data_IF_973309386186
#
_entry.id   IF_973309386186
#
_cell.length_a   1.000
_cell.length_b   1.000
_cell.length_c   1.000
_cell.angle_alpha   90.00
_cell.angle_beta   90.00
_cell.angle_gamma   90.00
#
_symmetry.space_group_name_H-M   'P 1'
#
loop_
_entity.id
_entity.type
_entity.pdbx_description
1 polymer ?
#
# COMPACT_ATOMS: atom_id res chain seq x y z
N UNK A 1 -17.50 14.24 16.52
CA UNK A 1 -17.13 12.67 16.66
C UNK A 1 -18.36 11.70 16.61
N UNK A 2 -19.22 11.85 17.34
CA UNK A 2 -20.86 11.25 17.95
C UNK A 2 -21.67 11.36 16.97
N UNK A 3 -22.08 13.30 16.00
CA UNK A 3 -22.75 13.41 14.49
C UNK A 3 -21.99 12.93 13.53
N UNK A 4 -20.67 12.78 13.34
CA UNK A 4 -20.10 12.19 11.76
C UNK A 4 -20.78 10.54 11.75
N UNK A 5 -20.07 9.76 13.11
CA UNK A 5 -20.67 8.35 13.32
C UNK A 5 -22.30 8.55 12.88
N UNK A 6 -23.33 9.61 13.45
CA UNK A 6 -24.65 9.44 13.65
C UNK A 6 -25.01 9.82 11.75
N UNK A 7 -23.83 10.69 11.25
CA UNK A 7 -24.66 11.25 10.00
C UNK A 7 -23.95 10.09 8.71
N UNK A 8 -23.10 9.01 9.21
CA UNK A 8 -22.33 8.17 8.51
C UNK A 8 -23.60 7.36 7.48
N UNK A 9 -23.82 7.82 6.08
CA UNK A 9 -24.87 6.46 5.26
C UNK A 9 -24.69 5.40 4.89
N UNK A 10 -23.80 4.88 5.55
CA UNK A 10 -24.02 3.59 6.50
C UNK A 10 -25.17 3.17 7.28
N UNK A 11 -24.92 4.37 8.58
CA UNK A 11 -26.22 4.12 9.89
C UNK A 11 -27.47 4.51 9.08
N UNK A 12 -27.81 4.67 8.18
CA UNK A 12 -28.67 5.62 7.21
C UNK A 12 -29.10 3.92 6.37
N UNK A 13 -28.19 3.19 6.11
CA UNK A 13 -28.86 1.84 5.20
C UNK A 13 -29.12 0.68 6.38
N UNK A 14 -28.62 1.68 7.58
CA UNK A 14 -29.19 0.22 8.71
C UNK A 14 -30.37 0.17 9.23
N UNK A 15 -31.30 0.80 9.04
CA UNK A 15 -32.23 1.98 9.73
C UNK A 15 -33.35 1.46 9.04
N UNK A 16 -33.72 0.31 8.51
CA UNK A 16 -34.30 -1.25 8.27
C UNK A 16 -34.46 -1.43 6.65
N UNK A 17 -35.54 -2.18 6.12
CA UNK A 17 -35.31 -2.61 4.81
C UNK A 17 -35.62 -1.04 3.59
N UNK A 18 -36.46 -0.12 4.23
CA UNK A 18 -37.39 0.44 3.24
C UNK A 18 -35.93 2.01 3.15
N UNK A 19 -35.33 2.38 4.33
CA UNK A 19 -34.23 3.44 3.81
C UNK A 19 -33.32 2.77 3.12
N UNK A 20 -32.89 1.27 3.21
CA UNK A 20 -31.93 0.35 2.40
C UNK A 20 -32.03 0.50 1.06
N UNK A 21 -33.51 0.24 0.45
CA UNK A 21 -33.63 0.07 -0.73
C UNK A 21 -34.17 1.60 -1.16
N UNK A 22 -34.18 2.70 -0.63
CA UNK A 22 -33.71 4.06 -1.21
C UNK A 22 -32.91 4.61 -1.11
N UNK A 23 -31.91 4.42 -0.29
CA UNK A 23 -30.31 4.64 -0.58
C UNK A 23 -30.08 3.70 -1.76
N UNK A 24 -30.10 2.70 -1.78
CA UNK A 24 -29.91 1.60 -2.99
C UNK A 24 -30.61 2.10 -4.49
N UNK A 25 -31.65 2.78 -5.04
CA UNK A 25 -32.15 3.57 -5.71
C UNK A 25 -31.78 4.87 -5.86
N UNK A 26 -31.26 5.63 -5.02
CA UNK A 26 -30.33 6.70 -5.40
C UNK A 26 -28.88 6.61 -5.64
N UNK A 27 -28.42 5.25 -5.52
CA UNK A 27 -27.33 5.01 -5.76
C UNK A 27 -27.77 4.38 -7.99
N UNK A 28 -28.73 3.95 -7.53
CA UNK A 28 -29.08 3.11 -9.07
C UNK A 28 -28.52 4.17 -10.09
N UNK A 29 -29.60 5.71 -9.18
CA UNK A 29 -29.88 6.75 -10.13
C UNK A 29 -28.50 7.32 -11.16
N UNK A 30 -27.26 6.85 -11.27
CA UNK A 30 -26.34 7.28 -11.78
C UNK A 30 -27.20 7.75 -13.48
N UNK A 31 -27.40 8.98 -13.74
CA UNK A 31 -27.83 9.25 -15.02
C UNK A 31 -27.22 9.30 -16.19
N UNK A 32 -25.67 8.70 -16.49
CA UNK A 32 -25.02 8.28 -17.17
C UNK A 32 -25.54 7.15 -17.76
N UNK A 33 -25.91 5.89 -16.74
CA UNK A 33 -25.99 4.81 -17.23
C UNK A 33 -27.47 4.77 -17.92
N UNK A 34 -28.36 5.84 -17.92
CA UNK A 34 -29.42 5.52 -19.01
C UNK A 34 -29.38 6.66 -20.09
N UNK A 35 -28.79 7.44 -19.98
CA UNK A 35 -28.23 8.88 -20.82
C UNK A 35 -27.41 8.46 -21.52
N UNK A 36 -25.85 8.24 -21.33
CA UNK A 36 -25.04 7.72 -21.79
C UNK A 36 -24.72 6.44 -22.39
N UNK A 37 -25.17 5.56 -21.26
CA UNK A 37 -24.91 4.16 -21.63
C UNK A 37 -25.62 3.32 -21.50
N UNK A 38 -27.08 3.29 -22.18
CA UNK A 38 -28.47 3.00 -22.12
C UNK A 38 -28.59 1.51 -21.52
N UNK A 39 -28.52 1.40 -20.30
CA UNK A 39 -28.73 -0.48 -19.87
C UNK A 39 -27.35 -0.77 -19.08
N UNK A 40 -25.84 -0.23 -20.28
CA UNK A 40 -24.61 -0.75 -20.48
C UNK A 40 -23.97 -0.62 -18.98
N UNK A 41 -22.95 -1.51 -18.47
CA UNK A 41 -21.91 -1.34 -17.57
C UNK A 41 -20.89 -0.12 -18.44
N UNK A 42 -20.41 0.69 -17.33
CA UNK A 42 -19.37 1.93 -18.08
C UNK A 42 -17.78 1.65 -17.45
N UNK A 43 -17.25 2.12 -17.56
CA UNK A 43 -15.95 2.17 -17.18
C UNK A 43 -15.53 3.32 -16.44
N UNK A 44 -16.69 3.45 -15.04
CA UNK A 44 -16.52 4.21 -13.98
C UNK A 44 -17.03 3.60 -12.47
N UNK A 45 -16.47 4.51 -11.73
CA UNK A 45 -16.70 4.02 -9.92
C UNK A 45 -18.00 4.72 -9.78
N UNK A 46 -18.63 4.42 -8.97
CA UNK A 46 -19.84 4.15 -8.28
C UNK A 46 -19.72 5.90 -8.20
N UNK A 47 -19.12 6.81 -8.37
CA UNK A 47 -19.26 8.36 -8.42
C UNK A 47 -19.83 8.64 -9.63
N UNK A 48 -19.46 7.96 -10.84
CA UNK A 48 -19.20 8.51 -12.08
C UNK A 48 -17.75 8.75 -12.27
N UNK A 49 -17.05 8.77 -11.91
CA UNK A 49 -15.64 9.18 -12.01
C UNK A 49 -15.02 8.30 -12.97
N UNK A 50 -14.52 8.02 -14.45
CA UNK A 50 -13.54 7.66 -15.41
C UNK A 50 -12.45 6.82 -14.74
N UNK A 51 -12.67 5.15 -14.46
CA UNK A 51 -11.29 4.62 -14.50
C UNK A 51 -10.17 5.50 -15.25
N UNK A 52 -9.08 5.71 -14.66
CA UNK A 52 -7.90 6.00 -15.18
C UNK A 52 -6.42 5.41 -14.50
N UNK A 53 -5.65 5.73 -15.39
CA UNK A 53 -4.14 4.97 -15.60
C UNK A 53 -3.30 4.67 -13.90
N UNK A 54 -4.04 6.51 -13.26
CA UNK A 54 -3.20 6.75 -12.54
C UNK A 54 -3.66 5.88 -10.59
N UNK A 55 -4.82 4.12 -11.37
CA UNK A 55 -5.01 3.74 -10.45
C UNK A 55 -3.93 2.61 -10.31
N UNK A 56 -3.09 2.62 -11.45
CA UNK A 56 -1.79 0.97 -11.72
C UNK A 56 -0.62 1.71 -10.96
N UNK A 57 -0.31 0.68 -10.16
CA UNK A 57 1.17 0.97 -9.52
C UNK A 57 2.05 -0.22 -10.50
N UNK A 58 3.29 0.75 -10.80
CA UNK A 58 3.88 -0.26 -11.63
C UNK A 58 5.77 0.25 -11.01
N UNK A 59 6.24 -0.10 -9.89
CA UNK A 59 7.53 0.48 -9.84
C UNK A 59 8.96 0.04 -10.38
N UNK A 60 8.82 -0.99 -11.03
CA UNK A 60 9.70 -1.84 -11.62
C UNK A 60 10.83 -2.33 -10.49
N UNK A 61 10.28 -2.70 -9.73
CA UNK A 61 10.48 -3.60 -8.46
C UNK A 61 9.61 -4.38 -7.70
N UNK A 62 9.97 -5.99 -7.93
CA UNK A 62 9.08 -6.74 -8.09
C UNK A 62 8.85 -6.42 -6.63
N UNK A 63 9.41 -6.68 -5.45
CA UNK A 63 9.44 -6.44 -4.05
C UNK A 63 8.21 -5.41 -3.72
N UNK A 64 8.40 -4.47 -4.37
CA UNK A 64 7.48 -3.18 -4.07
C UNK A 64 6.16 -3.45 -5.01
N UNK A 65 6.25 -3.98 -6.26
CA UNK A 65 5.01 -4.31 -6.35
C UNK A 65 3.91 -5.60 -5.94
N UNK A 66 5.06 -6.27 -5.76
CA UNK A 66 3.76 -7.76 -5.10
C UNK A 66 3.13 -7.17 -3.78
N UNK A 67 3.95 -6.23 -3.09
CA UNK A 67 3.00 -5.80 -1.85
C UNK A 67 2.02 -5.02 -2.06
N UNK A 68 2.05 -3.97 -3.23
CA UNK A 68 1.42 -3.10 -3.83
C UNK A 68 -0.23 -4.27 -4.16
N UNK A 69 0.14 -5.25 -5.06
CA UNK A 69 -0.35 -6.19 -5.26
C UNK A 69 -1.21 -7.08 -4.57
N UNK A 70 -0.61 -7.65 -3.11
CA UNK A 70 -1.20 -7.72 -2.05
C UNK A 70 -2.44 -7.08 -0.95
N UNK A 71 -1.95 -5.30 -1.26
CA UNK A 71 -2.55 -4.40 -0.70
C UNK A 71 -3.88 -4.17 -1.76
N UNK A 72 -4.19 -4.42 -2.64
CA UNK A 72 -4.66 -4.16 -3.61
C UNK A 72 -6.27 -5.68 -3.27
N UNK A 73 -5.59 -6.33 -3.60
CA UNK A 73 -6.66 -7.81 -3.31
C UNK A 73 -7.24 -7.43 -1.96
N UNK A 74 -6.11 -7.24 -0.56
CA UNK A 74 -7.16 -6.88 0.80
C UNK A 74 -8.34 -5.65 0.58
N UNK A 75 -7.74 -4.75 -0.05
CA UNK A 75 -9.09 -4.07 -0.75
C UNK A 75 -9.96 -4.42 -1.65
N UNK A 76 -9.70 -4.84 -2.53
CA UNK A 76 -10.79 -5.56 -3.39
C UNK A 76 -11.70 -6.98 -2.57
N UNK A 77 -11.42 -7.67 -1.93
CA UNK A 77 -11.72 -8.54 -0.29
C UNK A 77 -12.65 -7.72 0.20
N UNK A 78 -12.39 -7.04 1.30
CA UNK A 78 -13.14 -5.85 1.78
C UNK A 78 -14.28 -5.38 1.02
N UNK A 79 -13.91 -4.49 -0.21
CA UNK A 79 -15.23 -4.17 -0.72
C UNK A 79 -16.22 -5.22 -1.38
N UNK A 80 -15.72 -6.73 -1.54
CA UNK A 80 -16.47 -7.09 -1.63
C UNK A 80 -17.68 -7.34 -0.68
N UNK A 81 -16.63 -8.14 0.48
CA UNK A 81 -17.68 -8.12 2.01
C UNK A 81 -18.24 -7.26 1.86
N UNK A 82 -18.06 -5.89 2.18
CA UNK A 82 -19.03 -4.74 2.04
C UNK A 82 -20.22 -4.92 1.43
N UNK A 83 -20.12 -5.37 -0.03
CA UNK A 83 -21.08 -5.26 -1.15
C UNK A 83 -22.41 -6.59 -1.00
N UNK A 84 -21.54 -7.79 -0.28
CA UNK A 84 -22.89 -8.87 0.16
C UNK A 84 -23.93 -8.84 0.69
N UNK A 85 -23.81 -7.84 1.87
CA UNK A 85 -25.19 -7.08 3.20
C UNK A 85 -25.54 -6.61 2.20
N UNK A 86 -25.58 -5.74 0.86
CA UNK A 86 -26.34 -4.56 -0.01
C UNK A 86 -27.05 -5.06 -0.61
N UNK A 87 -27.36 -6.83 -0.85
CA UNK A 87 -28.33 -7.44 -1.88
C UNK A 87 -28.61 -8.56 -1.69
N UNK A 88 -30.06 -8.92 -1.71
CA UNK A 88 -30.92 -10.41 -1.63
C UNK A 88 -30.34 -11.30 -2.81
N UNK A 89 -30.37 -10.62 -3.81
CA UNK A 89 -30.12 -11.41 -4.85
C UNK A 89 -28.70 -12.84 -5.12
N UNK A 90 -29.43 -13.67 -5.03
CA UNK A 90 -28.95 -15.23 -4.90
C UNK A 90 -27.49 -15.17 -5.79
N UNK A 91 -28.00 -14.99 -7.12
CA UNK A 91 -26.50 -14.94 -8.03
C UNK A 91 -25.96 -13.88 -8.05
N UNK A 92 -25.90 -12.61 -7.35
CA UNK A 92 -24.93 -11.98 -7.56
C UNK A 92 -24.39 -12.04 -5.85
N UNK A 93 -24.82 -12.72 -4.62
CA UNK A 93 -23.77 -13.40 -3.90
C UNK A 93 -23.14 -14.14 -4.23
N UNK A 94 -23.59 -15.20 -5.18
CA UNK A 94 -23.01 -16.03 -5.47
C UNK A 94 -21.55 -15.67 -5.87
N UNK A 95 -21.58 -14.52 -7.13
CA UNK A 95 -20.99 -14.21 -7.77
C UNK A 95 -19.81 -13.34 -6.90
N UNK A 96 -20.34 -12.57 -5.92
CA UNK A 96 -19.25 -11.99 -5.10
C UNK A 96 -18.61 -12.89 -4.25
N UNK A 97 -18.88 -13.77 -3.74
CA UNK A 97 -18.37 -14.87 -2.56
C UNK A 97 -17.57 -15.72 -3.49
N UNK A 98 -17.39 -15.92 -4.91
CA UNK A 98 -16.74 -16.14 -5.84
C UNK A 98 -15.65 -15.15 -5.81
N UNK A 99 -15.59 -14.01 -6.57
CA UNK A 99 -14.75 -13.18 -6.62
C UNK A 99 -14.07 -12.87 -5.13
N UNK A 100 -14.57 -12.19 -4.01
CA UNK A 100 -13.76 -12.33 -2.50
C UNK A 100 -12.86 -13.56 -2.16
N UNK A 101 -13.17 -14.92 -2.74
CA UNK A 101 -12.11 -16.06 -2.47
C UNK A 101 -11.65 -16.08 -3.38
N UNK A 102 -11.37 -15.83 -4.87
CA UNK A 102 -10.33 -15.31 -5.80
C UNK A 102 -9.52 -14.32 -5.18
N UNK A 103 -9.86 -12.95 -5.07
CA UNK A 103 -8.53 -12.69 -3.96
C UNK A 103 -8.01 -13.00 -3.44
N UNK A 104 -8.43 -13.58 -2.29
CA UNK A 104 -7.43 -14.68 -0.96
C UNK A 104 -6.59 -15.53 -1.92
N UNK A 105 -6.99 -15.98 -2.81
CA UNK A 105 -5.75 -17.30 -3.96
C UNK A 105 -4.97 -16.19 -4.23
N UNK A 106 -5.20 -14.94 -4.99
CA UNK A 106 -4.17 -14.24 -5.63
C UNK A 106 -3.25 -13.44 -4.37
N UNK A 107 -3.55 -13.26 -3.30
CA UNK A 107 -3.43 -12.69 -1.75
C UNK A 107 -1.79 -14.07 -1.67
N UNK A 108 -2.16 -14.78 -1.92
CA UNK A 108 -1.16 -15.92 -1.45
C UNK A 108 -0.97 -16.39 -2.88
N UNK A 109 -0.70 -15.87 -3.63
CA UNK A 109 0.07 -16.49 -5.14
C UNK A 109 0.76 -14.90 -4.91
N UNK A 110 0.95 -14.22 -4.85
CA UNK A 110 1.63 -12.77 -4.34
C UNK A 110 2.17 -13.08 -3.59
N UNK A 111 2.03 -13.22 -2.15
CA UNK A 111 2.87 -13.47 -1.03
C UNK A 111 3.55 -14.55 -1.50
N UNK A 112 3.40 -15.90 -1.84
CA UNK A 112 4.04 -16.96 -2.01
C UNK A 112 5.60 -16.18 -3.00
N UNK A 113 5.03 -15.50 -3.78
CA UNK A 113 5.84 -15.40 -5.42
C UNK A 113 7.11 -14.30 -4.43
N UNK A 114 6.68 -13.26 -3.35
CA UNK A 114 7.43 -12.37 -2.51
C UNK A 114 8.04 -13.38 -1.68
N UNK A 115 8.37 -14.54 -1.23
CA UNK A 115 8.95 -15.48 -0.69
C UNK A 115 9.87 -15.43 -1.20
N UNK A 116 9.85 -16.01 -2.60
CA UNK A 116 10.51 -16.54 -3.07
C UNK A 116 12.09 -16.16 -3.36
N UNK A 117 11.88 -14.23 -3.07
CA UNK A 117 13.04 -13.40 -3.20
C UNK A 117 13.72 -12.38 -2.04
N UNK A 118 15.09 -13.27 -1.92
CA UNK A 118 15.60 -12.92 -0.83
C UNK A 118 16.77 -11.95 -1.12
N UNK A 119 16.99 -10.81 -0.31
CA UNK A 119 16.02 -10.14 0.59
C UNK A 119 14.93 -9.69 -0.11
N UNK A 120 13.70 -10.05 0.62
CA UNK A 120 12.68 -9.46 0.10
C UNK A 120 12.12 -8.24 0.60
N UNK A 121 12.93 -7.09 1.42
CA UNK A 121 12.95 -6.09 2.11
C UNK A 121 13.16 -4.93 0.76
N UNK A 122 12.61 -3.93 0.26
CA UNK A 122 12.84 -2.86 -0.64
C UNK A 122 14.32 -2.42 -0.60
N UNK A 123 15.25 -3.70 -1.86
CA UNK A 123 16.55 -3.61 -1.83
C UNK A 123 16.56 -2.22 -2.61
N UNK A 124 17.17 -1.12 -1.80
CA UNK A 124 17.57 0.28 -2.17
C UNK A 124 19.34 -0.31 -2.01
N UNK A 125 19.40 0.29 -3.11
CA UNK A 125 21.10 0.52 -2.83
C UNK A 125 21.52 1.31 -1.17
N UNK A 126 20.68 2.65 -1.29
CA UNK A 126 21.31 2.96 0.15
C UNK A 126 20.35 2.52 0.96
N UNK A 127 21.05 2.45 2.01
CA UNK A 127 20.66 1.68 3.22
C UNK A 127 20.41 2.04 4.56
N UNK A 128 19.24 2.47 5.35
CA UNK A 128 18.25 3.51 6.32
C UNK A 128 19.70 3.59 7.27
N UNK A 129 19.93 4.75 7.61
CA UNK A 129 20.52 5.44 8.42
C UNK A 129 20.07 5.19 9.79
N UNK A 130 21.41 4.24 10.37
CA UNK A 130 21.14 4.06 11.71
C UNK A 130 21.07 5.00 13.03
N UNK A 131 20.99 6.25 12.64
CA UNK A 131 20.46 8.01 13.26
C UNK A 131 18.96 7.35 13.48
N UNK A 132 18.06 7.48 12.71
CA UNK A 132 16.47 7.43 12.56
C UNK A 132 15.73 5.89 11.83
N UNK A 133 16.27 5.29 11.84
CA UNK A 133 16.01 3.85 11.44
C UNK A 133 14.98 2.68 12.91
N UNK A 134 15.33 3.16 13.47
CA UNK A 134 14.77 2.76 15.14
C UNK A 134 13.77 4.08 15.75
N UNK A 135 13.56 5.20 14.92
CA UNK A 135 12.87 6.32 15.93
C UNK A 135 11.20 6.23 15.68
N UNK A 136 10.51 6.11 16.35
CA UNK A 136 9.29 6.14 16.85
C UNK A 136 9.36 7.50 17.69
N UNK A 137 8.26 8.55 17.05
CA UNK A 137 7.67 9.94 17.29
C UNK A 137 6.37 9.62 17.98
N UNK A 138 5.97 10.14 19.04
CA UNK A 138 4.87 10.04 19.37
C UNK A 138 4.26 11.74 18.83
N UNK A 139 3.53 11.67 17.89
CA UNK A 139 2.84 12.36 17.33
C UNK A 139 1.19 12.70 17.69
N UNK A 140 0.75 12.33 18.42
CA UNK A 140 -0.49 11.96 19.01
C UNK A 140 -0.74 12.75 19.85
N UNK A 141 -1.86 13.40 20.43
CA UNK A 141 -2.14 13.84 21.44
C UNK A 141 -3.41 13.38 22.49
N UNK A 142 -3.46 12.25 22.13
CA UNK A 142 -4.99 11.32 22.60
C UNK A 142 -3.88 10.06 23.39
N UNK A 143 -4.93 8.90 23.39
CA UNK A 143 -4.34 7.80 23.94
C UNK A 143 -2.43 7.53 23.71
N UNK A 144 -1.75 7.01 24.52
CA UNK A 144 -0.62 6.29 23.66
C UNK A 144 -0.88 4.83 23.37
N UNK A 145 -0.32 3.99 22.17
CA UNK A 145 -0.64 2.97 21.69
C UNK A 145 1.06 2.66 21.87
N UNK A 146 1.11 1.34 22.48
CA UNK A 146 2.57 0.65 22.78
C UNK A 146 2.20 -0.66 21.80
N UNK A 147 3.24 -1.18 21.62
CA UNK A 147 3.42 -2.70 20.83
C UNK A 147 4.58 -2.82 20.11
N UNK A 148 4.69 -4.00 18.91
CA UNK A 148 5.66 -4.47 18.74
C UNK A 148 6.70 -3.58 17.43
N UNK A 149 6.06 -2.47 17.34
CA UNK A 149 6.21 -1.51 16.48
C UNK A 149 6.54 -0.70 17.30
N UNK A 150 6.66 -0.06 18.13
CA UNK A 150 7.28 1.05 18.46
C UNK A 150 8.19 0.52 20.05
N UNK A 151 8.25 -0.67 20.44
CA UNK A 151 8.80 -1.08 21.79
C UNK A 151 9.43 -2.25 21.46
N UNK A 152 10.74 -2.75 22.31
CA UNK A 152 11.15 -4.01 22.03
C UNK A 152 12.09 -3.60 20.97
N UNK A 153 12.52 -4.92 20.30
CA UNK A 153 13.01 -4.55 18.98
C UNK A 153 12.37 -4.72 17.54
N UNK A 154 13.06 -3.56 16.57
CA UNK A 154 12.39 -3.60 15.23
C UNK A 154 12.66 -5.29 14.33
N UNK A 155 11.44 -5.67 14.08
CA UNK A 155 11.22 -6.93 13.63
C UNK A 155 12.50 -7.60 12.21
N UNK A 156 13.17 -6.53 11.83
CA UNK A 156 13.96 -7.04 9.96
C UNK A 156 15.26 -6.23 11.05
N UNK A 157 15.55 -5.20 11.43
CA UNK A 157 16.99 -5.02 11.50
C UNK A 157 17.72 -5.05 13.15
N UNK A 158 16.84 -5.74 13.79
CA UNK A 158 16.71 -6.17 15.24
C UNK A 158 17.35 -4.94 16.07
N UNK A 159 16.94 -3.76 16.36
CA UNK A 159 17.46 -2.43 16.24
C UNK A 159 16.24 -2.15 17.65
N UNK A 160 16.84 -1.79 18.75
CA UNK A 160 15.83 -1.25 20.00
C UNK A 160 15.00 0.18 19.22
N UNK A 161 13.72 -0.12 19.66
CA UNK A 161 13.06 0.78 19.62
C UNK A 161 13.54 2.07 20.78
N UNK A 162 13.23 3.30 20.18
CA UNK A 162 13.55 4.82 20.80
C UNK A 162 12.39 5.61 20.45
N UNK A 163 11.66 5.33 21.31
CA UNK A 163 10.16 6.45 21.38
C UNK A 163 10.49 7.14 22.07
N UNK A 164 10.23 8.57 21.46
CA UNK A 164 9.95 9.82 21.59
C UNK A 164 8.89 10.51 21.86
N UNK A 165 8.80 10.45 23.13
CA UNK A 165 7.36 11.25 23.66
C UNK A 165 7.41 12.94 23.40
N UNK A 166 8.08 13.89 23.83
CA UNK A 166 8.26 14.99 23.37
C UNK A 166 8.84 15.35 22.19
N UNK A 167 8.04 15.05 21.25
CA UNK A 167 8.55 15.08 19.68
C UNK A 167 9.09 16.70 19.32
N UNK A 168 8.59 17.51 20.11
CA UNK A 168 9.17 19.05 20.02
C UNK A 168 10.36 19.35 20.81
N UNK A 169 10.81 19.35 21.74
CA UNK A 169 12.20 19.07 22.54
C UNK A 169 12.62 18.55 22.08
N UNK A 170 12.57 16.81 21.37
CA UNK A 170 13.74 16.12 20.92
C UNK A 170 14.17 16.72 19.45
N UNK A 171 13.09 17.72 18.84
CA UNK A 171 13.81 18.56 17.57
C UNK A 171 14.15 19.80 17.69
N UNK A 172 14.19 20.27 18.69
CA UNK A 172 14.60 21.32 19.05
C UNK A 172 16.11 21.27 19.92
N UNK A 173 16.47 19.98 20.50
CA UNK A 173 17.67 20.01 21.35
C UNK A 173 18.47 19.22 20.37
N UNK A 174 18.28 18.99 19.16
CA UNK A 174 19.18 18.05 18.37
C UNK A 174 19.41 18.65 16.84
N UNK A 175 18.81 19.87 16.72
CA UNK A 175 18.93 20.90 15.65
C UNK A 175 18.46 20.18 14.70
N UNK A 176 16.78 20.24 14.33
CA UNK A 176 16.04 19.63 13.52
C UNK A 176 16.60 18.05 12.79
N UNK A 177 17.04 17.07 14.64
CA UNK A 177 17.93 16.10 14.07
C UNK A 177 19.47 15.90 14.01
N UNK A 178 19.75 16.89 13.19
CA UNK A 178 21.01 17.14 12.84
C UNK A 178 22.25 16.58 13.82
N UNK A 179 22.10 16.91 14.98
CA UNK A 179 23.01 16.66 15.89
C UNK A 179 22.86 15.51 16.44
N UNK A 180 21.99 14.40 16.24
CA UNK A 180 21.51 13.08 17.24
C UNK A 180 22.58 11.91 16.51
N UNK A 181 23.00 11.32 17.84
CA UNK A 181 24.07 10.11 17.11
C UNK A 181 22.80 8.97 17.11
N UNK A 182 23.69 8.07 16.61
CA UNK A 182 22.80 6.62 17.05
C UNK A 182 22.98 5.71 17.56
N UNK A 183 21.78 5.59 18.41
CA UNK A 183 21.55 4.68 19.19
C UNK A 183 20.09 3.45 19.04
N UNK A 184 20.75 2.51 20.51
CA UNK A 184 19.81 1.61 20.08
C UNK A 184 19.92 0.69 18.59
N UNK A 185 21.27 0.68 18.24
CA UNK A 185 21.68 -0.10 17.06
C UNK A 185 23.24 -0.66 16.87
N UNK A 186 23.60 -1.58 16.52
CA UNK A 186 25.21 -1.91 16.50
C UNK A 186 25.55 -1.40 14.77
N UNK A 187 24.87 -0.93 13.81
CA UNK A 187 25.33 0.05 12.91
C UNK A 187 25.74 1.43 12.85
N UNK A 188 27.08 1.31 12.04
CA UNK A 188 27.54 2.72 12.02
C UNK A 188 27.26 3.43 10.92
N UNK A 189 27.17 4.62 10.46
CA UNK A 189 26.93 5.45 9.68
C UNK A 189 27.81 4.89 8.29
N UNK A 190 29.61 5.12 8.43
CA UNK A 190 30.21 4.43 7.96
C UNK A 190 30.24 2.95 7.64
N UNK A 191 29.72 1.78 8.27
CA UNK A 191 29.35 0.79 7.82
C UNK A 191 28.67 0.95 6.69
N UNK A 192 27.54 1.69 6.97
CA UNK A 192 25.87 2.19 6.04
C UNK A 192 26.58 2.37 4.71
N UNK A 193 27.91 3.43 4.75
CA UNK A 193 28.22 4.52 3.74
C UNK A 193 29.06 2.97 2.83
N UNK A 194 29.79 2.07 3.06
CA UNK A 194 30.55 1.36 2.78
C UNK A 194 29.59 0.01 2.42
N UNK A 195 28.76 -0.65 2.78
CA UNK A 195 27.36 -1.29 2.45
C UNK A 195 26.88 -1.11 1.11
N UNK A 196 26.10 0.30 1.19
CA UNK A 196 25.83 1.25 -0.18
C UNK A 196 26.87 1.35 -1.28
N UNK A 197 27.86 1.48 -1.37
CA UNK A 197 28.90 1.65 -1.85
C UNK A 197 29.15 0.12 -3.05
N UNK A 198 29.08 -1.19 -1.87
CA UNK A 198 29.21 -2.43 -2.33
C UNK A 198 27.97 -2.80 -3.09
N UNK A 199 26.76 -2.50 -2.97
CA UNK A 199 25.93 -2.95 -3.39
C UNK A 199 25.40 -1.97 -4.46
N UNK A 200 25.63 -0.91 -4.54
CA UNK A 200 25.74 -0.34 -6.11
C UNK A 200 26.76 -0.84 -7.02
N UNK A 201 27.49 -1.23 -6.57
CA UNK A 201 28.81 -2.08 -7.58
C UNK A 201 28.29 -3.84 -8.17
N UNK A 202 27.79 -4.10 -7.09
CA UNK A 202 26.97 -5.02 -7.41
C UNK A 202 25.73 -5.25 -8.38
N UNK A 203 24.87 -4.04 -8.16
CA UNK A 203 23.82 -3.73 -8.93
C UNK A 203 24.14 -3.31 -10.79
N UNK A 204 25.26 -2.34 -10.13
CA UNK A 204 25.78 -1.94 -11.77
C UNK A 204 26.19 -3.13 -12.94
N UNK A 205 26.69 -4.03 -12.14
CA UNK A 205 27.54 -4.78 -12.91
C UNK A 205 25.96 -6.29 -13.40
N UNK A 206 24.98 -6.27 -12.51
CA UNK A 206 24.51 -7.47 -12.56
C UNK A 206 23.50 -6.55 -13.73
N UNK A 207 23.07 -5.28 -13.63
CA UNK A 207 22.33 -4.97 -14.78
C UNK A 207 23.24 -4.84 -16.37
N UNK A 208 24.14 -4.18 -15.97
CA UNK A 208 25.38 -4.35 -17.25
C UNK A 208 25.22 -5.52 -17.90
N UNK A 209 25.81 -6.65 -17.15
CA UNK A 209 25.51 -8.27 -17.60
C UNK A 209 24.39 -8.57 -18.20
N UNK A 210 23.15 -7.87 -17.92
CA UNK A 210 21.87 -7.96 -18.67
C UNK A 210 21.51 -7.27 -19.93
N UNK A 211 22.34 -6.42 -19.98
CA UNK A 211 21.77 -5.53 -21.72
C UNK A 211 23.03 -6.64 -22.76
N UNK A 212 22.11 -6.69 -23.42
CA UNK A 212 23.14 -7.29 -24.86
C UNK A 212 23.72 -6.34 -25.45
N UNK A 213 24.84 -7.30 -25.88
CA UNK A 213 25.89 -6.27 -26.60
C UNK A 213 25.26 -5.77 -27.98
N UNK A 214 25.71 -4.36 -28.16
CA UNK A 214 25.06 -3.99 -29.61
C UNK A 214 24.41 -2.15 -28.98
N UNK A 215 24.15 -1.51 -30.37
CA UNK A 215 23.09 -0.46 -29.32
C UNK A 215 21.91 -1.16 -29.57
N UNK A 216 21.37 -0.75 -28.30
CA UNK A 216 19.98 -1.43 -27.80
C UNK A 216 18.71 0.01 -28.49
N UNK A 217 18.14 -1.06 -29.12
CA UNK A 217 17.22 -0.18 -30.51
C UNK A 217 15.94 -0.99 -29.91
N UNK A 218 15.03 -0.14 -30.06
CA UNK A 218 13.24 -0.54 -29.29
C UNK A 218 12.50 -0.87 -30.82
N UNK A 219 13.53 -0.43 -32.27
CA UNK A 219 12.73 -1.16 -32.93
C UNK A 219 13.76 -0.21 -34.67
N UNK A 220 13.66 -2.12 -35.15
CA UNK A 220 14.66 -1.99 -36.86
C UNK A 220 13.61 -1.69 -37.55
N UNK A 221 13.75 -0.25 -37.84
CA UNK A 221 13.23 0.81 -38.78
C UNK A 221 14.73 0.36 -39.93
N UNK A 222 14.73 -0.18 -40.58
CA UNK A 222 15.27 -0.82 -41.75
C UNK A 222 15.49 0.36 -42.55
N UNK A 223 17.06 0.93 -42.62
CA UNK A 223 17.17 1.99 -43.61
C UNK A 223 16.99 1.40 -45.02
N UNK A 224 15.61 1.83 -45.66
CA UNK A 224 14.98 1.67 -46.68
C UNK A 224 15.30 2.99 -47.40
#
# INVERSE_FOLDING_TARGET
MKDVAENMEINKMMDGKAAKENFIHQAFTNPQFLVSSPGSPTLTDSNGNPWCATYVSANADLTVDLRSNMAGECRAKIGYENLIPLTDDSYVKETLMFLMTREVTHFQQFEAALETIQPNFPPGVFQTSPKYSNLYFNLSKGKDARGPWNEGESTRLKEEWQYIDDSLQEVRSTNGLVDRKPKGTHRTEKEVQQMDKKLAKERSKEVLSSLPEGAMSWCSYQDK
#
